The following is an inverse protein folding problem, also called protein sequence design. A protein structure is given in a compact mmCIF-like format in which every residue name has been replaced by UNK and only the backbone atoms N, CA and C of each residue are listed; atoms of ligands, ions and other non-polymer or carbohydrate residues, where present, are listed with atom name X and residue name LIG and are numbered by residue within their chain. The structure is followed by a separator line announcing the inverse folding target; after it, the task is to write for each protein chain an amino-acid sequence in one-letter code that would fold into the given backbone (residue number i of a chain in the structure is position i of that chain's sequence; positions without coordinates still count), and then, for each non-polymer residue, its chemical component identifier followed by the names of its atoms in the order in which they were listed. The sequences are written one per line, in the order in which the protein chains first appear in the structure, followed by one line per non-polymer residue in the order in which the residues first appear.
data_IF_854886834374
#
_entry.id   IF_854886834374
#
_cell.length_a   1.000
_cell.length_b   1.000
_cell.length_c   1.000
_cell.angle_alpha   90.00
_cell.angle_beta   90.00
_cell.angle_gamma   90.00
#
_symmetry.space_group_name_H-M   'P 1'
#
loop_
_entity.id
_entity.type
_entity.pdbx_description
1 polymer ?
#
# COMPACT_ATOMS: atom_id res chain seq x y z
N UNK A 1 -12.65 22.62 15.90
CA UNK A 1 -12.81 22.69 14.97
C UNK A 1 -12.71 21.32 14.36
N UNK A 2 -13.56 20.51 13.55
CA UNK A 2 -13.55 19.22 13.21
C UNK A 2 -12.43 19.16 12.16
N UNK A 3 -11.65 18.62 12.65
CA UNK A 3 -10.50 18.13 11.59
C UNK A 3 -10.78 16.97 10.31
N UNK A 4 -10.73 17.50 9.40
CA UNK A 4 -11.20 16.75 8.24
C UNK A 4 -10.10 15.50 8.08
N UNK A 5 -10.75 14.42 8.14
CA UNK A 5 -9.88 13.23 8.64
C UNK A 5 -9.15 13.20 6.99
N UNK A 6 -7.63 12.87 6.74
CA UNK A 6 -6.89 12.45 5.80
C UNK A 6 -7.37 11.28 5.09
N UNK A 7 -8.32 10.55 5.74
CA UNK A 7 -8.59 9.50 4.84
C UNK A 7 -10.41 9.78 4.99
N UNK A 8 -11.18 9.03 3.72
CA UNK A 8 -12.72 9.29 3.41
C UNK A 8 -13.19 7.77 3.42
N UNK A 9 -14.12 7.28 4.30
CA UNK A 9 -14.08 6.21 4.41
C UNK A 9 -16.01 6.48 3.79
N UNK A 10 -16.03 5.86 2.71
CA UNK A 10 -17.04 5.55 1.77
C UNK A 10 -17.73 3.92 1.99
N UNK A 11 -19.19 4.24 2.44
CA UNK A 11 -20.31 3.17 3.22
C UNK A 11 -21.47 3.58 2.94
N UNK A 12 -22.25 2.36 2.08
CA UNK A 12 -23.92 2.46 3.32
C UNK A 12 -23.89 1.77 4.02
N UNK A 13 -22.88 1.46 4.61
CA UNK A 13 -23.19 0.17 5.70
C UNK A 13 -22.52 0.97 6.99
N UNK A 14 -23.59 1.40 8.25
CA UNK A 14 -22.80 1.42 9.82
C UNK A 14 -22.05 -0.07 10.36
N UNK A 15 -20.75 0.26 11.17
CA UNK A 15 -20.68 -0.98 12.00
C UNK A 15 -21.58 -1.31 13.04
N UNK A 16 -21.18 -2.38 12.72
CA UNK A 16 -22.85 -3.56 13.77
C UNK A 16 -21.85 -5.01 14.35
N UNK A 17 -22.71 -4.97 15.23
CA UNK A 17 -22.38 -6.43 16.20
C UNK A 17 -21.28 -6.12 17.52
N UNK A 18 -20.38 -6.92 17.26
CA UNK A 18 -18.99 -6.71 17.76
C UNK A 18 -18.03 -5.73 17.23
N UNK A 19 -18.24 -5.27 16.17
CA UNK A 19 -17.11 -4.32 14.88
C UNK A 19 -16.86 -2.76 16.13
N UNK A 20 -17.91 -2.43 16.44
CA UNK A 20 -17.96 -1.33 17.21
C UNK A 20 -16.56 -1.23 18.69
N UNK A 21 -17.35 -2.44 19.37
CA UNK A 21 -16.59 -2.50 20.47
C UNK A 21 -15.23 -2.96 20.30
N UNK A 22 -14.75 -3.79 19.47
CA UNK A 22 -13.68 -4.41 18.81
C UNK A 22 -12.59 -3.13 18.05
N UNK A 23 -13.27 -1.84 17.10
CA UNK A 23 -12.53 -0.75 16.90
C UNK A 23 -12.47 0.06 17.84
N UNK A 24 -13.12 0.29 18.74
CA UNK A 24 -13.15 1.05 20.05
C UNK A 24 -11.93 0.55 20.77
N UNK A 25 -11.93 -0.13 21.42
CA UNK A 25 -10.95 -1.10 21.96
C UNK A 25 -9.20 -0.73 21.31
N UNK A 26 -9.53 -1.05 20.08
CA UNK A 26 -8.14 -1.31 19.64
C UNK A 26 -7.62 0.07 19.16
N UNK A 27 -8.67 1.22 18.80
CA UNK A 27 -8.04 2.38 18.91
C UNK A 27 -7.79 3.02 20.80
N UNK A 28 -8.27 2.74 21.42
CA UNK A 28 -7.70 2.98 23.03
C UNK A 28 -6.38 2.43 23.17
N UNK A 29 -6.14 0.99 22.62
CA UNK A 29 -4.60 0.55 22.95
C UNK A 29 -3.85 1.27 21.94
N UNK A 30 -4.14 1.58 20.75
CA UNK A 30 -3.42 2.14 19.67
C UNK A 30 -2.75 3.87 20.55
N UNK A 31 -4.26 4.75 21.00
CA UNK A 31 -3.94 6.04 21.58
C UNK A 31 -3.51 5.83 22.90
N UNK A 32 -3.11 5.14 23.61
CA UNK A 32 -2.51 4.33 24.61
C UNK A 32 -1.04 4.37 24.52
N UNK A 33 -0.72 4.42 23.42
CA UNK A 33 0.72 4.19 22.51
C UNK A 33 1.35 2.73 22.86
N UNK A 34 0.23 1.92 22.61
CA UNK A 34 0.85 0.42 21.82
C UNK A 34 1.06 -0.19 20.59
N UNK A 35 2.22 -0.15 20.94
CA UNK A 35 2.83 -0.71 19.41
C UNK A 35 2.22 -1.71 19.06
N UNK A 36 1.28 -3.06 19.68
CA UNK A 36 1.04 -4.09 19.04
C UNK A 36 -0.27 -4.37 19.40
N UNK A 37 -1.13 -4.29 18.36
CA UNK A 37 -2.93 -4.24 18.80
C UNK A 37 -3.10 -5.68 17.97
N UNK A 38 -3.98 -6.48 18.22
CA UNK A 38 -4.41 -7.49 17.79
C UNK A 38 -5.90 -7.24 17.92
N UNK A 39 -6.96 -7.53 16.11
CA UNK A 39 -8.13 -8.16 16.26
C UNK A 39 -8.37 -9.49 16.30
N UNK A 40 -9.03 -10.20 16.86
CA UNK A 40 -9.15 -11.25 17.19
C UNK A 40 -10.87 -11.25 16.61
N UNK A 41 -11.03 -11.69 15.26
CA UNK A 41 -12.22 -11.40 14.48
C UNK A 41 -12.09 -12.95 13.54
N UNK A 42 -13.47 -13.64 13.25
CA UNK A 42 -14.23 -14.61 13.01
C UNK A 42 -14.27 -14.13 11.40
N UNK A 43 -14.36 -15.51 10.44
CA UNK A 43 -14.54 -15.11 9.40
C UNK A 43 -15.77 -14.64 8.84
N UNK A 44 -15.96 -13.43 8.06
CA UNK A 44 -16.67 -13.28 7.93
C UNK A 44 -17.89 -11.77 8.51
N UNK A 45 -16.68 -11.59 9.71
CA UNK A 45 -17.40 -10.56 10.50
C UNK A 45 -16.76 -9.11 10.22
N UNK A 46 -16.39 -9.19 8.87
CA UNK A 46 -16.19 -7.95 8.32
C UNK A 46 -14.94 -7.63 8.67
N UNK A 47 -13.73 -7.74 8.85
CA UNK A 47 -12.51 -7.27 9.42
C UNK A 47 -12.02 -6.33 8.61
N UNK A 48 -12.07 -6.26 7.10
CA UNK A 48 -11.87 -5.16 6.50
C UNK A 48 -12.31 -4.04 6.73
N UNK A 49 -13.31 -3.56 7.05
CA UNK A 49 -14.21 -2.64 7.43
C UNK A 49 -13.98 -2.06 8.84
N UNK A 50 -14.06 -2.74 9.88
CA UNK A 50 -13.53 -2.86 10.71
C UNK A 50 -11.88 -1.96 10.43
N UNK A 51 -10.94 -2.25 9.95
CA UNK A 51 -9.56 -2.10 9.70
C UNK A 51 -9.53 -0.38 8.90
N UNK A 52 -10.59 -0.54 7.83
CA UNK A 52 -11.16 0.99 7.53
C UNK A 52 -11.70 1.92 8.15
N UNK A 53 -12.47 1.61 9.34
CA UNK A 53 -12.93 2.33 10.49
C UNK A 53 -11.70 3.14 11.06
N UNK A 54 -10.22 2.37 11.23
CA UNK A 54 -9.77 2.23 11.95
C UNK A 54 -8.50 3.54 11.32
N UNK A 55 -8.37 3.12 9.95
CA UNK A 55 -7.58 3.96 9.12
C UNK A 55 -8.08 5.45 9.04
N UNK A 56 -9.25 5.48 8.93
CA UNK A 56 -10.06 7.24 9.01
C UNK A 56 -9.86 7.69 10.16
N UNK A 57 -10.00 7.10 11.15
CA UNK A 57 -9.61 7.45 12.80
C UNK A 57 -8.28 7.93 13.23
N UNK A 58 -7.27 7.13 12.73
CA UNK A 58 -5.96 7.48 13.12
C UNK A 58 -6.05 8.52 12.05
N UNK A 59 -5.60 8.23 10.84
CA UNK A 59 -5.68 9.56 9.93
C UNK A 59 -4.01 9.80 9.75
N UNK A 60 -3.46 8.17 9.52
CA UNK A 60 -2.14 8.07 9.22
C UNK A 60 -1.85 6.96 7.96
N UNK A 61 -1.09 7.32 7.00
CA UNK A 61 -0.52 6.67 6.13
C UNK A 61 -0.32 5.27 6.32
N UNK A 62 -0.90 4.23 5.55
CA UNK A 62 -1.09 2.96 6.24
C UNK A 62 -0.12 1.37 5.07
N UNK A 63 0.40 0.77 5.56
CA UNK A 63 0.74 -0.64 4.78
C UNK A 63 -0.27 -1.80 4.82
N UNK A 64 -0.89 -2.25 5.04
CA UNK A 64 -1.19 -3.64 4.59
C UNK A 64 -0.54 -4.47 4.44
N UNK A 65 0.00 -5.74 5.11
CA UNK A 65 0.49 -7.04 4.18
C UNK A 65 -0.46 -7.82 4.70
N UNK A 66 -0.19 -8.39 2.89
CA UNK A 66 -1.00 -9.75 3.09
C UNK A 66 0.18 -11.08 2.76
N UNK A 67 -0.32 -11.71 3.14
CA UNK A 67 1.01 -13.30 2.79
C UNK A 67 0.81 -13.83 1.34
N UNK A 68 -0.02 -13.63 0.20
CA UNK A 68 -0.33 -13.90 -1.26
C UNK A 68 -0.47 -12.84 -2.00
N UNK A 69 -0.39 -12.89 -3.71
CA UNK A 69 -1.00 -11.74 -4.36
C UNK A 69 -2.21 -11.43 -4.50
N UNK A 70 -3.48 -12.99 -4.39
CA UNK A 70 -4.46 -13.02 -4.40
C UNK A 70 -5.47 -12.27 -3.31
N UNK A 71 -4.92 -12.58 -1.83
CA UNK A 71 -5.67 -11.69 -0.93
C UNK A 71 -5.03 -10.25 -1.42
N UNK A 72 -3.87 -10.16 -1.36
CA UNK A 72 -3.58 -8.43 -2.07
C UNK A 72 -4.24 -8.05 -2.39
N UNK A 73 -4.33 -8.73 -3.58
CA UNK A 73 -5.54 -8.12 -4.81
C UNK A 73 -6.87 -7.74 -4.34
N UNK A 74 -7.40 -8.72 -3.52
CA UNK A 74 -8.74 -8.51 -2.98
C UNK A 74 -9.22 -7.30 -1.98
N UNK A 75 -7.79 -7.11 -0.88
CA UNK A 75 -7.59 -6.50 -0.01
C UNK A 75 -7.70 -5.13 -0.61
N UNK A 76 -7.26 -4.44 -1.99
CA UNK A 76 -6.58 -4.01 -2.80
C UNK A 76 -8.06 -3.06 -3.18
N UNK A 77 -8.95 -4.09 -3.87
CA UNK A 77 -10.32 -3.93 -4.32
C UNK A 77 -11.50 -3.05 -3.29
N UNK A 78 -11.50 -3.94 -2.31
CA UNK A 78 -12.25 -4.03 -0.90
C UNK A 78 -11.87 -2.47 -0.19
N UNK A 79 -10.69 -1.77 -0.04
CA UNK A 79 -10.11 -0.61 0.36
C UNK A 79 -10.00 0.48 -0.78
N UNK A 80 -10.13 0.28 -2.23
CA UNK A 80 -10.26 0.81 -3.05
C UNK A 80 -11.39 1.47 -3.15
N UNK A 81 -12.59 0.44 -2.98
CA UNK A 81 -14.09 0.73 -2.78
C UNK A 81 -14.66 1.84 -1.62
N UNK A 82 -14.20 1.48 -0.31
CA UNK A 82 -14.29 1.98 1.07
C UNK A 82 -13.47 3.58 0.80
N UNK A 83 -12.54 3.65 -0.07
CA UNK A 83 -11.71 5.11 0.27
C UNK A 83 -11.29 5.58 -1.47
N UNK A 84 -12.30 5.74 -2.38
CA UNK A 84 -12.58 6.27 -3.77
C UNK A 84 -11.98 7.46 -4.01
N UNK A 85 -11.56 8.16 -2.79
CA UNK A 85 -10.76 9.66 -2.74
C UNK A 85 -9.57 9.59 -2.56
N UNK A 86 -9.12 8.74 -1.84
CA UNK A 86 -8.13 8.36 -1.50
C UNK A 86 -6.70 7.57 -2.07
N UNK A 87 -5.84 7.72 -1.88
CA UNK A 87 -4.50 7.03 -2.81
C UNK A 87 -4.26 5.29 -2.34
N UNK A 88 -5.48 4.58 -2.96
CA UNK A 88 -5.65 3.04 -2.70
C UNK A 88 -4.14 2.17 -3.60
N UNK A 89 -3.30 2.12 -3.23
CA UNK A 89 -1.83 1.68 -3.85
C UNK A 89 -1.52 0.50 -3.85
N UNK A 90 -1.16 -0.67 -4.60
CA UNK A 90 -0.78 -1.91 -5.50
C UNK A 90 0.81 -2.29 -4.91
N UNK A 91 1.54 -3.12 -4.43
CA UNK A 91 2.78 -3.47 -4.66
C UNK A 91 3.11 -4.74 -3.47
N UNK A 92 3.62 -5.42 -4.76
CA UNK A 92 3.72 -7.11 -5.17
C UNK A 92 4.77 -7.35 -6.47
N UNK A 93 5.08 -8.61 -6.34
CA UNK A 93 6.08 -8.62 -7.00
C UNK A 93 5.62 -8.17 -8.52
N UNK A 94 6.92 -7.69 -9.14
CA UNK A 94 5.76 -7.70 -10.67
C UNK A 94 6.51 -8.33 -11.95
N UNK A 95 7.24 -9.77 -10.86
CA UNK A 95 7.39 -10.90 -11.63
C UNK A 95 6.42 -12.13 -11.79
N UNK A 96 6.21 -12.51 -13.34
CA UNK A 96 5.07 -13.30 -13.22
C UNK A 96 5.43 -14.85 -13.25
N UNK A 97 7.05 -14.97 -13.49
CA UNK A 97 7.68 -15.77 -13.38
C UNK A 97 8.97 -15.84 -13.06
N UNK A 98 9.83 -15.97 -11.94
CA UNK A 98 11.44 -15.67 -11.65
C UNK A 98 12.30 -17.11 -11.09
N UNK A 99 13.02 -17.25 -11.90
CA UNK A 99 13.64 -18.57 -11.53
C UNK A 99 15.85 -17.46 -11.19
N UNK A 100 15.62 -17.53 -9.66
CA UNK A 100 16.70 -16.91 -9.33
C UNK A 100 17.90 -17.81 -9.38
N UNK A 101 18.95 -16.89 -9.97
CA UNK A 101 20.75 -17.58 -10.47
C UNK A 101 20.86 -18.63 -9.16
N UNK A 102 21.18 -20.17 -9.46
CA UNK A 102 22.00 -20.64 -8.30
C UNK A 102 22.65 -21.68 -9.04
N UNK A 103 24.07 -21.74 -7.92
CA UNK A 103 24.90 -22.97 -8.76
C UNK A 103 24.43 -24.05 -7.06
N UNK A 104 24.33 -25.36 -8.04
CA UNK A 104 24.40 -26.74 -7.24
C UNK A 104 25.18 -27.50 -7.13
N UNK A 105 26.29 -27.20 -6.13
CA UNK A 105 27.43 -27.86 -6.18
C UNK A 105 27.49 -29.44 -6.01
N UNK A 106 26.60 -29.98 -5.33
CA UNK A 106 26.17 -31.96 -5.85
C UNK A 106 26.10 -32.25 -7.08
N UNK A 107 25.82 -31.25 -8.15
CA UNK A 107 25.73 -31.73 -9.25
C UNK A 107 26.68 -31.16 -10.34
N UNK A 108 27.57 -30.27 -9.72
CA UNK A 108 28.24 -29.28 -10.57
C UNK A 108 27.28 -28.46 -11.58
N UNK A 109 26.26 -27.92 -10.98
CA UNK A 109 25.15 -27.38 -12.31
C UNK A 109 24.93 -26.07 -11.44
N UNK A 110 25.16 -25.16 -12.82
CA UNK A 110 24.81 -23.87 -12.60
C UNK A 110 23.43 -23.51 -13.01
N UNK A 111 22.93 -22.44 -12.84
CA UNK A 111 21.07 -22.54 -12.80
C UNK A 111 21.25 -20.91 -13.43
N UNK A 112 20.79 -20.83 -14.40
CA UNK A 112 20.63 -19.12 -14.79
C UNK A 112 19.43 -18.42 -14.49
N UNK A 113 19.89 -16.86 -14.32
CA UNK A 113 18.33 -16.30 -14.06
C UNK A 113 17.59 -16.15 -15.03
N UNK A 114 16.42 -16.80 -14.84
CA UNK A 114 15.22 -16.58 -15.74
C UNK A 114 14.08 -15.60 -14.97
N UNK A 115 13.89 -14.62 -15.70
CA UNK A 115 12.50 -14.18 -15.51
C UNK A 115 11.30 -13.15 -16.39
N UNK A 116 10.22 -13.05 -16.07
CA UNK A 116 9.45 -12.73 -17.10
C UNK A 116 8.51 -11.41 -15.86
N UNK A 117 8.34 -10.48 -16.83
CA UNK A 117 8.45 -9.22 -16.16
C UNK A 117 6.88 -8.69 -16.44
N UNK A 118 5.55 -8.32 -15.39
CA UNK A 118 4.48 -7.73 -15.65
C UNK A 118 4.60 -6.59 -15.62
N UNK A 119 4.29 -5.42 -16.80
CA UNK A 119 4.89 -4.00 -16.80
C UNK A 119 3.31 -3.19 -15.77
N UNK A 120 2.16 -4.25 -16.49
CA UNK A 120 1.10 -3.72 -15.28
C UNK A 120 1.79 -3.50 -13.46
N UNK A 121 2.15 -4.16 -13.13
CA UNK A 121 2.50 -4.34 -12.09
C UNK A 121 3.45 -3.41 -11.64
N UNK A 122 4.56 -3.15 -12.38
CA UNK A 122 5.71 -2.22 -12.20
C UNK A 122 5.24 -1.13 -12.41
N UNK A 123 3.89 -0.76 -13.32
CA UNK A 123 3.79 0.70 -13.02
C UNK A 123 2.40 1.03 -12.00
N UNK A 124 2.08 -0.10 -11.73
CA UNK A 124 1.22 -0.15 -10.36
C UNK A 124 2.21 -0.02 -8.93
N UNK A 125 3.61 -0.43 -9.12
CA UNK A 125 4.65 -0.23 -7.60
C UNK A 125 5.05 0.90 -8.10
N UNK A 126 5.58 1.85 -9.52
CA UNK A 126 5.73 3.44 -9.69
C UNK A 126 4.69 4.12 -8.93
N UNK A 127 3.23 3.88 -9.53
CA UNK A 127 2.28 4.61 -8.63
C UNK A 127 2.46 4.86 -6.88
N UNK A 128 2.84 3.26 -6.59
CA UNK A 128 2.42 3.63 -4.70
C UNK A 128 3.48 4.41 -4.20
N UNK A 129 4.85 4.15 -5.10
CA UNK A 129 5.97 5.00 -4.82
C UNK A 129 5.60 6.39 -4.98
N UNK A 130 5.11 7.04 -5.86
CA UNK A 130 4.86 8.26 -6.59
C UNK A 130 3.73 8.77 -5.37
N UNK A 131 2.94 8.59 -4.94
CA UNK A 131 2.07 8.59 -3.88
C UNK A 131 2.48 8.36 -2.71
N UNK A 132 2.91 8.09 -2.08
CA UNK A 132 4.03 8.06 -1.32
C UNK A 132 4.76 9.44 -0.68
N UNK A 133 5.46 9.59 -1.94
CA UNK A 133 6.23 10.94 -2.19
C UNK A 133 5.71 12.32 -2.65
N UNK A 134 4.36 11.92 -2.57
CA UNK A 134 3.51 13.12 -3.11
C UNK A 134 2.15 13.83 -2.31
N UNK A 135 1.52 12.66 -1.70
CA UNK A 135 0.39 12.75 -0.83
C UNK A 135 0.79 11.99 0.62
N UNK A 136 -0.18 12.52 1.71
CA UNK A 136 0.00 11.42 2.75
C UNK A 136 -1.31 10.52 2.86
N UNK A 137 -1.87 11.12 2.55
CA UNK A 137 -3.02 10.07 2.14
C UNK A 137 -3.15 8.73 1.55
N UNK A 138 -2.14 8.07 1.93
CA UNK A 138 -2.05 6.48 1.24
C UNK A 138 -2.21 5.22 2.01
N UNK A 139 -3.09 4.34 1.50
CA UNK A 139 -3.18 2.80 1.47
C UNK A 139 -2.34 2.42 0.60
N UNK A 140 -1.35 1.63 1.41
CA UNK A 140 -0.20 1.02 0.39
C UNK A 140 -0.59 -0.60 0.70
N UNK A 141 -1.27 -1.92 -0.32
CA UNK A 141 -1.83 -3.00 0.20
C UNK A 141 0.06 -3.59 -0.46
N UNK A 142 0.45 -4.85 -0.09
CA UNK A 142 1.74 -5.50 -0.22
C UNK A 142 1.52 -6.31 -0.03
N UNK A 143 2.76 -7.17 -0.52
CA UNK A 143 3.61 -8.76 0.08
C UNK A 143 4.44 -8.39 0.72
N UNK A 144 5.53 -9.19 0.86
CA UNK A 144 6.63 -9.78 1.36
C UNK A 144 7.64 -8.74 0.56
N UNK A 145 6.96 -8.46 -1.40
CA UNK A 145 8.25 -7.49 -1.64
C UNK A 145 8.28 -5.99 -1.26
N UNK A 146 7.24 -5.37 -0.36
CA UNK A 146 7.70 -4.18 -0.07
C UNK A 146 9.24 -4.44 1.08
N UNK A 147 9.80 -5.26 1.67
CA UNK A 147 11.06 -6.20 2.08
C UNK A 147 11.87 -5.50 1.73
N UNK A 148 11.89 -5.73 0.24
CA UNK A 148 13.00 -5.91 -0.77
C UNK A 148 13.33 -4.64 -1.02
N UNK A 149 14.83 -4.52 -1.46
CA UNK A 149 15.44 -3.54 -2.26
C UNK A 149 14.62 -2.15 -3.17
N UNK A 150 14.54 -0.85 -2.59
CA UNK A 150 13.76 0.39 -3.13
C UNK A 150 15.01 1.06 -3.29
N UNK A 151 14.97 1.60 -4.26
CA UNK A 151 16.00 3.56 -3.98
C UNK A 151 15.05 4.10 -2.87
N UNK A 152 15.52 4.94 -2.35
CA UNK A 152 15.24 5.83 -1.64
C UNK A 152 14.32 7.35 -1.98
N UNK A 153 13.91 7.75 -1.12
CA UNK A 153 12.80 8.66 -2.03
C UNK A 153 13.44 9.65 -2.39
N UNK A 154 14.77 10.11 -2.19
CA UNK A 154 15.24 11.13 -2.86
C UNK A 154 15.51 11.00 -3.57
N UNK A 155 16.14 9.77 -4.27
CA UNK A 155 16.16 9.37 -5.94
C UNK A 155 14.97 9.80 -6.36
N UNK A 156 13.95 9.12 -6.32
CA UNK A 156 12.68 9.35 -6.67
C UNK A 156 12.43 11.09 -6.93
N UNK A 157 12.48 11.34 -6.07
CA UNK A 157 12.43 12.98 -6.51
C UNK A 157 13.59 14.30 -7.37
N UNK A 158 14.65 13.48 -7.38
CA UNK A 158 15.74 14.17 -8.47
C UNK A 158 15.19 13.74 -9.39
N UNK A 159 14.28 12.17 -10.17
CA UNK A 159 14.39 12.18 -11.19
C UNK A 159 12.96 12.83 -11.77
N UNK A 160 11.95 13.48 -10.91
CA UNK A 160 10.81 14.01 -11.28
C UNK A 160 10.69 15.82 -11.26
N UNK A 161 10.02 16.02 -12.74
CA UNK A 161 9.58 17.37 -12.81
C UNK A 161 8.39 17.58 -12.29
N UNK A 162 8.61 18.90 -11.83
CA UNK A 162 7.39 19.18 -10.97
C UNK A 162 6.76 19.96 -11.63
N UNK A 163 5.34 20.57 -11.90
CA UNK A 163 4.81 21.59 -12.83
C UNK A 163 3.75 21.65 -12.08
N UNK A 164 3.80 23.20 -12.25
CA UNK A 164 1.84 23.32 -11.72
C UNK A 164 1.25 24.61 -12.96
N UNK A 165 0.15 24.90 -12.83
CA UNK A 165 -0.42 25.87 -13.64
C UNK A 165 -0.26 27.24 -13.45
N UNK A 166 0.44 27.68 -14.26
CA UNK A 166 1.11 29.02 -14.50
C UNK A 166 2.25 29.06 -14.03
N UNK A 167 3.11 27.90 -13.70
CA UNK A 167 4.71 28.07 -13.61
C UNK A 167 5.33 28.32 -15.10
N UNK A 168 6.04 29.28 -15.05
CA UNK A 168 6.95 29.76 -16.31
C UNK A 168 8.08 28.89 -15.92
N UNK A 169 8.11 27.78 -17.05
CA UNK A 169 8.91 27.06 -17.23
C UNK A 169 10.41 27.26 -18.45
N UNK A 170 10.86 26.95 -18.91
CA UNK A 170 11.73 26.83 -20.43
C UNK A 170 11.75 25.69 -20.63
N UNK A 171 10.72 25.22 -21.65
CA UNK A 171 10.49 24.37 -22.51
C UNK A 171 12.03 23.54 -22.62
N UNK A 172 13.15 24.02 -22.39
CA UNK A 172 14.30 23.22 -22.70
C UNK A 172 14.57 22.37 -21.29
N UNK A 173 14.23 23.17 -20.39
CA UNK A 173 14.35 22.38 -19.09
C UNK A 173 13.62 21.00 -18.79
N UNK A 174 12.43 21.53 -19.19
CA UNK A 174 11.17 20.76 -18.80
C UNK A 174 11.42 18.66 -19.59
N UNK A 175 12.16 19.45 -21.27
CA UNK A 175 12.51 18.00 -21.67
C UNK A 175 13.80 17.23 -21.61
N UNK A 176 14.35 17.52 -20.46
CA UNK A 176 15.39 16.93 -20.05
C UNK A 176 15.20 15.98 -18.91
#
# INVERSE_FOLDING_TARGET
MSEVSMFRLHSEYETAGDQEQAIAQLMEQIEAGQERCILMGVTGSGKTFAMANIIERLGLPTLILSHNKTLARQLWQEMSGLFPQNAVEYFVSYYDYYQPEAYLPGRDLYIDKELQMNERIEQERFSTVASLVSRPDVIAIGTVSVIYGLNPPEVFQAGHLHLAVGEQCDPQDVMR
#
